data_IF_203799546918
#
_entry.id   IF_203799546918
#
_cell.length_a   1.000
_cell.length_b   1.000
_cell.length_c   1.000
_cell.angle_alpha   90.00
_cell.angle_beta   90.00
_cell.angle_gamma   90.00
#
_symmetry.space_group_name_H-M   'P 1'
#
loop_
_entity.id
_entity.type
_entity.pdbx_description
1 polymer ?
#
# COMPACT_ATOMS: atom_id res chain seq x y z
N UNK A 1 29.21 2.93 -5.90
CA UNK A 1 28.47 1.67 -6.75
C UNK A 1 27.42 1.24 -5.60
N UNK A 2 26.11 0.90 -6.43
CA UNK A 2 25.34 0.21 -5.39
C UNK A 2 25.41 -0.99 -5.26
N UNK A 3 25.56 -1.89 -4.03
CA UNK A 3 25.50 -3.30 -4.40
C UNK A 3 23.96 -3.63 -4.99
N UNK A 4 23.99 -5.21 -5.42
CA UNK A 4 22.64 -6.02 -5.27
C UNK A 4 21.77 -5.81 -4.39
N UNK A 5 22.26 -5.82 -3.09
CA UNK A 5 21.06 -5.65 -2.00
C UNK A 5 20.28 -4.62 -1.62
N UNK A 6 21.37 -3.51 -1.84
CA UNK A 6 21.04 -2.41 -1.77
C UNK A 6 20.00 -1.84 -2.42
N UNK A 7 20.10 -1.92 -3.94
CA UNK A 7 19.58 -1.64 -5.22
C UNK A 7 17.86 -2.79 -4.59
N UNK A 8 18.08 -3.66 -4.14
CA UNK A 8 16.66 -4.22 -3.89
C UNK A 8 15.95 -4.17 -2.84
N UNK A 9 16.65 -3.34 -1.72
CA UNK A 9 16.15 -2.92 -0.46
C UNK A 9 15.43 -1.49 -1.03
N UNK A 10 16.50 -0.90 -1.78
CA UNK A 10 15.94 0.72 -2.33
C UNK A 10 14.31 0.20 -3.10
N UNK A 11 14.27 -0.68 -4.06
CA UNK A 11 13.03 -1.58 -4.67
C UNK A 11 12.03 -1.53 -3.80
N UNK A 12 12.66 -2.22 -2.57
CA UNK A 12 11.02 -2.06 -1.72
C UNK A 12 10.50 -1.04 -1.21
N UNK A 13 11.50 -0.13 -0.95
CA UNK A 13 11.63 1.08 -0.26
C UNK A 13 10.34 1.98 -1.34
N UNK A 14 10.96 1.87 -2.48
CA UNK A 14 10.10 2.51 -3.81
C UNK A 14 8.82 2.44 -3.50
N UNK A 15 8.08 0.95 -3.75
CA UNK A 15 7.09 0.08 -4.21
C UNK A 15 6.20 0.97 -2.79
N UNK A 16 6.93 0.81 -1.65
CA UNK A 16 6.40 1.35 -0.21
C UNK A 16 6.20 2.76 -0.76
N UNK A 17 6.94 3.56 -1.02
CA UNK A 17 6.35 5.11 -1.43
C UNK A 17 4.73 4.97 -2.62
N UNK A 18 5.02 3.97 -3.29
CA UNK A 18 4.25 3.91 -4.63
C UNK A 18 2.87 3.38 -3.25
N UNK A 19 2.57 2.65 -2.92
CA UNK A 19 1.49 2.02 -2.20
C UNK A 19 0.96 3.35 -1.24
N UNK A 20 1.62 3.63 -0.16
CA UNK A 20 1.52 5.07 0.51
C UNK A 20 0.79 6.24 -0.43
N UNK A 21 1.44 6.71 -1.54
CA UNK A 21 1.02 7.52 -2.36
C UNK A 21 -0.13 7.72 -2.71
N UNK A 22 -0.79 6.05 -3.17
CA UNK A 22 -1.98 5.64 -3.89
C UNK A 22 -2.85 6.18 -2.31
N UNK A 23 -3.30 5.20 -1.36
CA UNK A 23 -3.62 5.59 -0.29
C UNK A 23 -3.81 7.13 0.66
N UNK A 24 -2.52 7.95 0.37
CA UNK A 24 -2.61 9.40 0.66
C UNK A 24 -3.68 10.21 -0.73
N UNK A 25 -3.63 9.99 -1.76
CA UNK A 25 -4.32 10.21 -2.38
C UNK A 25 -6.01 9.83 -2.52
N UNK A 26 -6.06 8.55 -2.34
CA UNK A 26 -7.59 7.97 -2.26
C UNK A 26 -7.93 8.81 -0.66
N UNK A 27 -7.44 8.75 -0.15
CA UNK A 27 -7.98 9.38 1.22
C UNK A 27 -7.83 11.06 1.18
N UNK A 28 -7.05 11.69 0.18
CA UNK A 28 -7.54 13.10 0.05
C UNK A 28 -8.60 13.19 -0.81
N UNK A 29 -9.14 12.11 -1.86
CA UNK A 29 -9.90 11.93 -2.53
C UNK A 29 -11.44 12.12 -1.48
N UNK A 30 -11.58 11.33 -0.41
CA UNK A 30 -12.13 10.65 0.40
C UNK A 30 -12.40 12.13 1.35
N UNK A 31 -11.90 12.63 1.58
CA UNK A 31 -11.61 14.38 2.34
C UNK A 31 -12.59 15.30 1.57
N UNK A 32 -12.08 15.40 0.30
CA UNK A 32 -13.02 16.10 -0.62
C UNK A 32 -14.66 15.82 -0.73
N UNK A 33 -14.43 14.92 -0.51
CA UNK A 33 -16.22 13.70 -0.93
C UNK A 33 -17.07 13.97 -0.08
N UNK A 34 -16.70 13.62 1.20
CA UNK A 34 -17.44 13.39 2.62
C UNK A 34 -16.97 14.37 3.78
N UNK A 35 -16.09 14.92 4.04
CA UNK A 35 -15.72 16.21 4.91
C UNK A 35 -15.96 17.37 4.75
N UNK A 36 -17.26 18.03 5.05
CA UNK A 36 -17.13 19.50 5.58
C UNK A 36 -16.40 20.09 5.53
N UNK A 37 -15.31 21.55 4.87
CA UNK A 37 -14.44 22.52 5.31
C UNK A 37 -14.56 22.77 6.85
N UNK A 38 -15.97 23.20 7.19
CA UNK A 38 -16.00 23.32 9.00
C UNK A 38 -15.83 22.38 9.47
N UNK A 39 -15.76 21.10 9.30
CA UNK A 39 -15.66 20.07 10.15
C UNK A 39 -13.87 19.75 10.17
N UNK A 40 -13.15 20.38 9.08
CA UNK A 40 -11.95 20.59 9.73
C UNK A 40 -11.08 21.74 10.05
N UNK A 41 -12.40 22.95 10.34
CA UNK A 41 -11.59 24.30 11.32
C UNK A 41 -11.82 24.06 12.51
N UNK A 42 -13.00 23.18 12.64
CA UNK A 42 -13.54 22.34 14.01
C UNK A 42 -12.66 21.17 14.91
N UNK A 43 -11.90 20.87 14.07
CA UNK A 43 -11.28 19.75 14.35
C UNK A 43 -9.85 19.79 14.37
N UNK A 44 -9.52 21.28 13.94
CA UNK A 44 -7.87 21.39 13.20
C UNK A 44 -6.54 20.68 14.05
N UNK A 45 -6.87 20.74 15.91
CA UNK A 45 -6.14 19.98 17.38
C UNK A 45 -5.93 18.72 16.22
N UNK A 46 -7.11 18.04 16.09
CA UNK A 46 -6.77 16.70 15.62
C UNK A 46 -6.27 16.62 14.36
N UNK A 47 -6.43 16.85 13.45
CA UNK A 47 -5.56 16.51 11.77
C UNK A 47 -4.63 16.07 12.44
N UNK A 48 -3.13 16.56 13.57
CA UNK A 48 -1.75 16.43 13.27
C UNK A 48 -1.76 14.61 14.02
N UNK A 49 -2.72 14.35 14.24
CA UNK A 49 -3.05 13.24 15.26
C UNK A 49 -3.74 11.97 14.09
N UNK A 50 -4.26 12.59 13.20
CA UNK A 50 -5.42 11.93 11.85
C UNK A 50 -4.11 11.36 11.42
N UNK A 51 -3.18 12.54 10.80
CA UNK A 51 -2.59 12.34 10.18
C UNK A 51 -0.94 11.31 10.63
N UNK A 52 -1.36 10.73 11.70
CA UNK A 52 0.21 10.26 12.13
C UNK A 52 -0.73 9.14 12.30
N UNK A 53 -1.39 8.72 12.73
CA UNK A 53 -2.31 7.36 12.90
C UNK A 53 -2.37 7.24 11.23
N UNK A 54 -3.21 7.71 10.06
CA UNK A 54 -3.11 7.17 9.02
C UNK A 54 -2.18 6.77 8.35
N UNK A 55 -0.94 7.36 8.52
CA UNK A 55 0.54 7.14 8.01
C UNK A 55 0.97 5.77 8.55
N UNK A 56 0.57 5.29 9.69
CA UNK A 56 0.54 4.29 10.48
C UNK A 56 0.42 3.00 9.92
N UNK A 57 -1.15 3.34 9.68
CA UNK A 57 -1.96 2.20 8.94
C UNK A 57 -1.93 2.30 7.68
N UNK A 58 -1.06 3.44 6.88
CA UNK A 58 -0.91 2.76 5.47
C UNK A 58 0.22 2.34 5.62
N UNK A 59 1.86 2.69 6.17
CA UNK A 59 2.85 2.03 6.31
C UNK A 59 2.41 0.52 6.99
N UNK A 60 1.54 0.00 7.80
CA UNK A 60 1.57 -1.17 7.97
C UNK A 60 0.77 -2.12 7.25
N UNK A 61 -0.12 -1.53 5.91
CA UNK A 61 -0.56 -2.04 4.82
C UNK A 61 0.61 -2.47 3.76
N UNK A 62 1.62 -1.55 3.64
CA UNK A 62 2.81 -1.43 2.64
C UNK A 62 3.66 -2.02 3.52
N UNK A 63 4.07 -2.40 4.58
CA UNK A 63 4.83 -3.41 5.65
C UNK A 63 4.12 -4.89 5.16
N UNK A 64 3.01 -5.11 5.32
CA UNK A 64 2.53 -6.44 4.83
C UNK A 64 2.45 -6.76 3.36
N UNK A 65 2.69 -5.58 2.65
CA UNK A 65 3.01 -6.56 1.24
C UNK A 65 4.56 -6.39 0.71
N UNK A 66 5.62 -5.38 1.41
CA UNK A 66 6.94 -5.39 1.66
C UNK A 66 7.34 -7.01 2.39
N UNK A 67 6.74 -7.40 3.24
CA UNK A 67 7.66 -8.47 3.80
C UNK A 67 8.09 -9.81 2.83
N UNK A 68 7.43 -10.35 1.96
CA UNK A 68 7.78 -11.58 1.44
C UNK A 68 8.89 -10.94 0.35
N UNK A 69 8.96 -9.52 -0.59
CA UNK A 69 9.90 -9.23 -1.19
C UNK A 69 11.30 -9.63 -0.17
N UNK A 70 10.70 -8.69 1.05
CA UNK A 70 12.22 -8.62 1.79
C UNK A 70 12.55 -10.32 2.11
N UNK A 71 11.95 -10.98 2.23
CA UNK A 71 12.16 -12.45 2.68
C UNK A 71 12.64 -13.36 1.40
N UNK A 72 11.93 -12.88 0.28
CA UNK A 72 12.57 -13.53 -0.63
C UNK A 72 14.41 -12.69 -1.24
N UNK A 73 14.28 -11.84 -0.99
CA UNK A 73 15.93 -11.19 -1.13
C UNK A 73 16.89 -11.89 0.26
N UNK A 74 16.44 -11.79 1.38
CA UNK A 74 17.06 -13.07 2.37
C UNK A 74 17.42 -14.10 1.88
N UNK A 75 16.76 -15.06 0.89
CA UNK A 75 17.12 -16.33 0.90
C UNK A 75 18.02 -16.05 -0.14
N UNK A 76 17.77 -15.07 -1.02
CA UNK A 76 19.25 -14.84 -2.36
C UNK A 76 20.10 -14.17 -1.68
N UNK A 77 20.55 -14.01 -0.58
CA UNK A 77 21.50 -14.18 0.01
C UNK A 77 22.88 -15.61 0.07
N UNK A 78 21.85 -16.79 0.25
CA UNK A 78 22.54 -17.71 0.25
C UNK A 78 21.92 -19.07 -1.48
N UNK A 79 21.27 -18.37 -2.05
CA UNK A 79 21.13 -18.83 -3.41
C UNK A 79 22.57 -18.15 -4.31
N UNK A 80 23.53 -18.54 -4.74
CA UNK A 80 24.61 -17.90 -6.28
C UNK A 80 24.13 -18.47 -6.92
N UNK A 81 22.99 -18.18 -8.01
CA UNK A 81 22.09 -18.55 -8.75
C UNK A 81 21.75 -17.39 -9.52
N UNK A 82 22.74 -17.14 -11.13
CA UNK A 82 21.80 -15.62 -11.74
C UNK A 82 20.66 -15.75 -12.05
N UNK A 83 20.54 -17.20 -12.56
CA UNK A 83 19.42 -17.60 -13.67
C UNK A 83 17.88 -17.11 -12.11
N UNK A 84 18.56 -17.72 -11.33
CA UNK A 84 17.20 -18.05 -9.65
C UNK A 84 17.16 -16.04 -9.70
N UNK A 85 18.24 -15.55 -9.77
CA UNK A 85 17.67 -13.88 -9.60
C UNK A 85 17.28 -13.40 -10.17
N UNK A 86 17.79 -13.54 -11.70
CA UNK A 86 16.89 -12.48 -12.82
C UNK A 86 15.23 -13.03 -12.50
N UNK A 87 15.34 -14.43 -12.78
CA UNK A 87 13.54 -14.78 -12.24
C UNK A 87 12.70 -13.94 -11.27
N UNK A 88 13.66 -13.69 -10.33
CA UNK A 88 13.14 -13.30 -8.72
C UNK A 88 12.45 -11.79 -8.89
N UNK A 89 13.75 -11.36 -9.57
CA UNK A 89 13.58 -9.99 -10.04
C UNK A 89 12.37 -9.52 -10.73
N UNK A 90 12.00 -10.50 -11.86
CA UNK A 90 10.79 -10.46 -12.74
C UNK A 90 9.59 -10.77 -11.84
N UNK A 91 9.61 -12.05 -11.07
CA UNK A 91 8.40 -11.80 -9.93
C UNK A 91 8.26 -11.05 -8.95
N UNK A 92 9.03 -10.42 -8.24
CA UNK A 92 8.60 -9.15 -7.46
C UNK A 92 8.89 -7.88 -8.25
N UNK A 93 8.92 -7.78 -9.49
CA UNK A 93 8.05 -6.39 -10.16
C UNK A 93 6.14 -6.47 -10.71
N UNK A 94 6.48 -8.10 -11.35
CA UNK A 94 5.12 -8.41 -10.84
C UNK A 94 3.83 -8.39 -10.19
N UNK A 95 4.71 -9.13 -8.39
CA UNK A 95 4.38 -8.86 -7.30
C UNK A 95 3.76 -7.80 -6.67
N UNK A 96 4.16 -6.59 -6.69
CA UNK A 96 4.34 -5.06 -6.63
C UNK A 96 3.25 -4.31 -7.51
N UNK A 97 2.81 -4.98 -8.91
CA UNK A 97 2.14 -4.15 -9.66
C UNK A 97 1.01 -4.64 -9.71
N UNK A 98 0.83 -5.85 -9.24
CA UNK A 98 -0.57 -6.27 -8.93
C UNK A 98 -1.24 -6.50 -8.06
N UNK A 99 -0.42 -6.30 -6.85
CA UNK A 99 -0.83 -6.04 -5.39
C UNK A 99 -1.21 -4.24 -5.12
N UNK A 100 -0.52 -3.78 -5.78
CA UNK A 100 -0.72 -2.00 -5.87
C UNK A 100 -2.06 -1.89 -7.04
N UNK A 101 -2.55 -2.61 -7.78
CA UNK A 101 -3.52 -2.38 -8.43
C UNK A 101 -5.20 -2.52 -7.54
N UNK A 102 -4.72 -4.24 -7.07
CA UNK A 102 -5.21 -4.41 -6.16
C UNK A 102 -5.80 -3.60 -4.93
N UNK A 103 -4.69 -2.94 -4.05
CA UNK A 103 -5.42 -1.92 -3.05
C UNK A 103 -5.69 -0.59 -3.53
N UNK A 104 -5.36 -0.29 -4.72
CA UNK A 104 -6.04 0.66 -5.55
C UNK A 104 -7.11 0.77 -5.66
N UNK A 105 -7.73 -0.57 -6.14
CA UNK A 105 -9.12 -1.23 -6.86
C UNK A 105 -9.90 -1.19 -5.14
N UNK A 106 -9.40 -1.83 -4.42
CA UNK A 106 -10.16 -2.10 -2.72
C UNK A 106 -10.30 -0.46 -2.59
N UNK A 107 -9.52 0.33 -2.35
CA UNK A 107 -9.53 1.87 -1.73
C UNK A 107 -10.48 2.58 -2.36
N UNK A 108 -10.64 2.49 -3.85
CA UNK A 108 -11.63 2.96 -4.55
C UNK A 108 -13.21 2.42 -4.39
N UNK A 109 -13.30 1.13 -4.14
CA UNK A 109 -14.46 0.44 -3.77
C UNK A 109 -14.78 0.89 -2.57
N UNK A 110 -14.06 1.15 -1.50
CA UNK A 110 -14.18 1.36 -0.14
C UNK A 110 -14.86 2.97 -0.24
N UNK A 111 -14.51 4.07 -1.34
CA UNK A 111 -14.98 5.28 -1.27
C UNK A 111 -16.53 4.63 -1.66
N UNK A 112 -16.71 4.15 -2.80
CA UNK A 112 -18.15 3.75 -3.52
C UNK A 112 -18.55 3.05 -2.04
N UNK A 113 -18.36 2.59 -1.30
CA UNK A 113 -19.32 1.53 0.00
C UNK A 113 -19.28 2.44 1.26
N UNK A 114 -18.47 3.48 1.26
CA UNK A 114 -18.76 4.56 2.35
C UNK A 114 -19.62 5.85 1.60
N UNK A 115 -19.77 5.86 0.42
CA UNK A 115 -21.12 6.45 -0.05
C UNK A 115 -22.35 6.42 0.04
N UNK A 116 -22.32 5.13 0.29
CA UNK A 116 -23.72 4.36 0.56
C UNK A 116 -24.13 3.66 1.87
N UNK A 117 -23.48 3.20 2.42
CA UNK A 117 -23.28 3.03 4.03
C UNK A 117 -22.63 3.65 4.65
N UNK A 118 -21.87 5.21 4.62
CA UNK A 118 -21.15 5.64 6.15
C UNK A 118 -20.31 5.05 6.75
N UNK A 119 -19.82 4.03 5.70
CA UNK A 119 -18.73 3.29 6.71
C UNK A 119 -17.73 2.38 6.11
N UNK A 120 -16.95 2.07 6.43
CA UNK A 120 -15.82 1.47 5.71
C UNK A 120 -16.14 -0.03 5.26
N UNK A 121 -15.60 -0.52 4.37
CA UNK A 121 -15.82 -2.17 4.05
C UNK A 121 -15.30 -2.54 5.45
N UNK A 122 -16.45 -3.48 5.71
CA UNK A 122 -16.80 -4.57 6.78
C UNK A 122 -17.46 -5.75 6.38
N UNK A 123 -17.75 -6.75 7.66
CA UNK A 123 -18.16 -7.86 7.38
C UNK A 123 -19.47 -7.82 5.69
N UNK A 124 -20.18 -7.05 6.77
CA UNK A 124 -21.65 -6.77 5.74
C UNK A 124 -21.45 -7.02 4.22
N UNK A 125 -20.46 -6.12 3.95
CA UNK A 125 -20.15 -6.23 2.34
C UNK A 125 -20.19 -7.07 1.96
N UNK A 126 -19.88 -8.88 2.40
CA UNK A 126 -19.76 -9.81 1.81
C UNK A 126 -20.54 -10.58 2.50
N UNK A 127 -22.14 -10.17 2.69
CA UNK A 127 -23.28 -10.73 3.25
C UNK A 127 -24.11 -10.27 1.88
N UNK A 128 -23.87 -8.91 0.95
CA UNK A 128 -24.45 -8.15 -0.07
C UNK A 128 -24.20 -10.00 -1.35
N UNK A 129 -23.02 -10.49 -1.34
CA UNK A 129 -22.70 -11.33 -2.32
C UNK A 129 -23.30 -12.80 -2.10
N UNK A 130 -24.11 -13.16 -0.50
CA UNK A 130 -24.76 -14.32 -0.62
C UNK A 130 -26.04 -14.06 -0.93
N UNK A 131 -26.64 -13.08 -0.55
CA UNK A 131 -28.42 -12.73 -0.92
C UNK A 131 -29.03 -12.82 -2.31
N UNK A 132 -27.84 -11.88 -3.32
CA UNK A 132 -28.19 -11.55 -4.83
C UNK A 132 -27.23 -11.31 -5.63
N UNK A 133 -26.48 -11.54 -6.11
CA UNK A 133 -25.00 -10.93 -6.59
C UNK A 133 -25.05 -10.28 -7.72
N UNK A 134 -26.52 -11.02 -8.61
CA UNK A 134 -26.63 -10.75 -10.05
C UNK A 134 -27.61 -9.22 -10.17
N UNK A 135 -28.24 -9.13 -9.02
CA UNK A 135 -29.12 -8.11 -9.37
C UNK A 135 -28.17 -6.51 -8.69
N UNK A 136 -27.11 -7.09 -7.90
CA UNK A 136 -26.43 -5.92 -7.41
C UNK A 136 -25.40 -5.90 -8.78
N UNK A 137 -24.66 -6.37 -9.47
CA UNK A 137 -24.06 -6.10 -10.41
C UNK A 137 -25.51 -5.33 -11.24
N UNK A 138 -26.33 -5.38 -11.48
CA UNK A 138 -27.47 -4.53 -12.65
C UNK A 138 -27.39 -3.57 -11.91
N UNK A 139 -27.75 -2.95 -10.87
CA UNK A 139 -28.16 -2.09 -10.12
C UNK A 139 -26.61 -1.21 -9.98
N UNK A 140 -25.17 -1.60 -9.80
CA UNK A 140 -24.07 -0.94 -10.17
C UNK A 140 -23.69 -0.57 -11.68
N UNK A 141 -24.51 -0.97 -12.06
CA UNK A 141 -24.39 -1.19 -14.14
C UNK A 141 -25.26 0.18 -14.04
N UNK A 142 -26.54 0.12 -13.69
CA UNK A 142 -27.54 1.26 -14.11
C UNK A 142 -26.93 2.26 -13.37
N UNK A 143 -27.25 2.67 -12.07
CA UNK A 143 -27.03 3.86 -11.08
C UNK A 143 -25.55 4.34 -11.41
N UNK A 144 -24.46 3.55 -11.62
CA UNK A 144 -23.18 3.91 -11.49
C UNK A 144 -22.24 4.09 -13.05
N UNK A 145 -21.56 5.24 -13.26
CA UNK A 145 -20.72 5.40 -14.62
C UNK A 145 -19.96 4.10 -14.50
N UNK A 146 -19.77 3.27 -14.61
CA UNK A 146 -19.05 1.94 -14.58
C UNK A 146 -17.87 1.95 -15.74
N UNK A 147 -18.18 2.21 -16.35
CA UNK A 147 -17.11 2.91 -18.03
C UNK A 147 -16.41 3.66 -17.32
N UNK A 148 -16.74 5.03 -17.15
CA UNK A 148 -16.28 6.19 -16.46
C UNK A 148 -14.93 5.92 -15.60
N UNK A 149 -15.40 5.04 -14.06
CA UNK A 149 -14.75 4.70 -13.11
C UNK A 149 -13.75 3.45 -13.70
N UNK A 150 -14.15 2.65 -14.60
CA UNK A 150 -12.94 1.36 -15.04
C UNK A 150 -12.18 2.20 -15.95
N UNK A 151 -12.47 2.79 -16.67
CA UNK A 151 -11.51 3.85 -17.18
C UNK A 151 -10.29 4.87 -16.53
N UNK A 152 -10.93 5.26 -15.66
CA UNK A 152 -10.01 5.95 -14.15
C UNK A 152 -9.39 5.30 -13.89
N UNK A 153 -9.72 4.01 -12.72
CA UNK A 153 -8.66 2.72 -12.62
C UNK A 153 -8.04 2.29 -13.70
N UNK A 154 -8.30 1.86 -14.86
CA UNK A 154 -7.55 1.56 -16.16
C UNK A 154 -6.26 2.08 -16.60
N UNK A 155 -6.39 3.68 -16.46
CA UNK A 155 -5.36 4.77 -16.72
C UNK A 155 -4.78 4.92 -14.82
N UNK A 156 -4.82 4.91 -14.05
CA UNK A 156 -3.86 4.71 -12.91
C UNK A 156 -3.41 3.85 -12.76
N UNK A 157 -3.82 2.11 -12.83
CA UNK A 157 -3.49 1.30 -13.48
C UNK A 157 -1.93 1.03 -13.93
N UNK A 158 -2.25 1.88 -15.31
CA UNK A 158 -1.40 1.55 -16.63
C UNK A 158 -0.20 2.89 -15.60
N UNK A 159 -0.72 3.74 -15.10
CA UNK A 159 0.60 4.85 -14.60
C UNK A 159 1.65 3.82 -13.29
N UNK A 160 0.88 3.30 -12.79
CA UNK A 160 1.72 2.22 -11.88
C UNK A 160 2.39 1.32 -12.33
N UNK A 161 2.19 0.84 -13.47
CA UNK A 161 3.01 -0.33 -14.32
C UNK A 161 4.36 0.14 -14.58
N UNK A 162 4.08 1.59 -15.32
CA UNK A 162 4.54 2.29 -16.23
C UNK A 162 5.93 2.94 -15.07
N UNK A 163 5.45 3.21 -13.48
CA UNK A 163 6.49 4.01 -12.28
C UNK A 163 6.78 2.80 -12.21
N UNK A 164 6.23 1.13 -11.89
CA UNK A 164 6.85 -0.51 -11.60
C UNK A 164 7.92 -0.68 -12.60
N UNK A 165 7.76 -0.07 -13.74
CA UNK A 165 8.49 -0.84 -14.97
C UNK A 165 9.95 0.15 -14.89
N UNK A 166 9.91 1.40 -14.59
CA UNK A 166 10.89 2.61 -14.09
C UNK A 166 11.91 1.85 -13.06
N UNK A 167 11.05 1.89 -11.69
CA UNK A 167 11.50 1.12 -11.00
C UNK A 167 12.20 -0.19 -11.23
N UNK A 168 12.14 -1.00 -11.78
CA UNK A 168 12.84 -2.47 -11.98
C UNK A 168 13.55 -2.05 -12.68
N UNK A 169 13.72 -1.38 -13.89
CA UNK A 169 14.94 -0.71 -15.13
C UNK A 169 16.14 -0.07 -14.07
N UNK A 170 15.33 0.24 -13.29
CA UNK A 170 16.80 1.76 -12.81
C UNK A 170 17.76 0.16 -11.52
N UNK A 171 16.68 -0.26 -11.36
CA UNK A 171 17.51 -1.69 -10.09
C UNK A 171 18.20 -3.06 -11.15
N UNK A 172 17.77 -2.97 -12.62
CA UNK A 172 18.74 -4.38 -13.48
C UNK A 172 19.59 -4.25 -14.11
N UNK A 173 19.96 -2.41 -14.17
CA UNK A 173 21.34 -1.85 -14.44
C UNK A 173 22.31 -2.41 -13.39
N UNK A 174 21.95 -2.81 -12.11
CA UNK A 174 23.02 -3.41 -11.10
C UNK A 174 23.27 -4.36 -10.80
N UNK A 175 22.37 -5.05 -11.42
CA UNK A 175 22.47 -6.64 -11.68
C UNK A 175 23.15 -7.06 -12.43
N UNK A 176 23.51 -6.50 -13.80
CA UNK A 176 24.76 -6.74 -14.71
C UNK A 176 25.83 -7.22 -13.96
N UNK A 177 26.28 -6.01 -12.40
CA UNK A 177 27.63 -5.69 -12.47
C UNK A 177 27.30 -6.72 -11.31
N UNK A 178 27.08 -7.95 -11.45
CA UNK A 178 26.82 -9.17 -10.44
C UNK A 178 28.12 -9.50 -10.34
N UNK A 179 29.28 -9.52 -10.23
CA UNK A 179 30.64 -9.97 -9.76
C UNK A 179 30.68 -9.97 -8.24
N UNK A 180 30.09 -9.01 -7.14
CA UNK A 180 30.38 -8.76 -6.33
C UNK A 180 28.56 -9.40 -5.06
N UNK A 181 28.62 -9.94 -5.33
CA UNK A 181 27.63 -11.20 -4.34
C UNK A 181 27.83 -10.59 -2.44
N UNK A 182 29.19 -9.65 -2.42
CA UNK A 182 30.28 -9.74 -1.18
C UNK A 182 29.31 -8.90 -0.32
N UNK A 183 28.76 -10.13 0.58
CA UNK A 183 28.38 -9.22 2.12
C UNK A 183 28.98 -8.27 2.35
N UNK A 184 29.29 -7.06 2.15
CA UNK A 184 29.86 -6.06 3.46
C UNK A 184 28.84 -6.10 4.78
N UNK A 185 29.84 -5.83 5.71
CA UNK A 185 28.93 -4.88 6.98
C UNK A 185 28.37 -3.71 6.72
N UNK A 186 28.41 -3.20 5.90
CA UNK A 186 27.30 -2.25 5.58
C UNK A 186 26.14 -2.87 5.07
N UNK A 187 26.34 -3.76 4.03
CA UNK A 187 24.88 -4.57 3.69
C UNK A 187 24.20 -5.58 4.94
N UNK A 188 25.01 -6.02 5.83
CA UNK A 188 24.39 -6.40 7.05
C UNK A 188 23.63 -5.67 7.85
N UNK A 189 24.23 -4.35 8.23
CA UNK A 189 23.55 -3.34 8.79
C UNK A 189 22.26 -2.65 8.05
N UNK A 190 22.15 -2.79 6.72
CA UNK A 190 21.01 -2.37 6.46
C UNK A 190 20.18 -3.10 6.20
N UNK A 191 20.38 -4.47 5.83
CA UNK A 191 19.41 -5.34 6.50
C UNK A 191 18.75 -5.81 7.69
N UNK A 192 19.52 -5.25 8.96
CA UNK A 192 19.34 -5.31 10.20
C UNK A 192 18.02 -4.09 9.65
N UNK A 193 18.99 -3.03 9.95
CA UNK A 193 17.72 -1.88 10.31
C UNK A 193 15.97 -1.86 9.54
N UNK A 194 16.72 -2.47 7.89
CA UNK A 194 15.19 -2.87 7.17
C UNK A 194 14.43 -3.62 7.81
N UNK A 195 14.94 -4.90 8.83
CA UNK A 195 14.23 -6.09 9.29
C UNK A 195 13.74 -5.38 11.07
N UNK A 196 13.93 -4.29 11.43
CA UNK A 196 13.59 -3.74 12.27
C UNK A 196 12.47 -2.47 12.23
N UNK A 197 12.73 -2.11 10.82
CA UNK A 197 11.94 -1.05 9.96
C UNK A 197 10.67 -1.77 10.22
N UNK A 198 10.31 -3.02 9.37
CA UNK A 198 9.49 -3.79 8.93
C UNK A 198 8.79 -4.10 9.90
N UNK A 199 9.41 -4.91 10.94
CA UNK A 199 8.68 -5.26 12.63
C UNK A 199 7.79 -4.08 13.28
N UNK A 200 8.49 -2.80 13.22
CA UNK A 200 7.91 -1.61 13.69
C UNK A 200 6.61 -1.44 12.45
N UNK A 201 6.64 -1.68 11.17
CA UNK A 201 5.32 -1.30 10.44
C UNK A 201 4.41 -2.09 10.85
N UNK A 202 4.70 -3.40 10.61
CA UNK A 202 3.93 -4.50 10.58
C UNK A 202 3.16 -4.29 11.66
N UNK A 203 3.81 -3.98 12.96
CA UNK A 203 3.07 -3.89 14.74
C UNK A 203 2.35 -2.59 14.58
N UNK A 204 2.94 -1.48 13.48
CA UNK A 204 2.18 -0.13 13.58
C UNK A 204 2.20 0.31 14.92
N UNK A 205 2.84 -0.30 15.64
CA UNK A 205 3.08 1.09 17.07
C UNK A 205 4.35 -0.11 17.90
N UNK A 206 5.21 0.53 18.54
CA UNK A 206 6.34 0.12 19.62
C UNK A 206 6.10 0.10 20.59
N UNK A 207 4.86 0.30 21.66
CA UNK A 207 4.59 0.48 22.45
C UNK A 207 3.72 -0.90 23.24
N UNK A 208 2.74 -0.70 24.08
CA UNK A 208 2.13 -2.30 24.91
C UNK A 208 1.51 -3.14 24.14
N UNK A 209 0.55 -2.17 22.56
CA UNK A 209 -0.51 -3.14 22.00
C UNK A 209 -0.07 -2.43 20.55
N UNK A 210 -0.06 -3.35 19.78
CA UNK A 210 -0.40 -3.37 18.20
C UNK A 210 -1.30 -2.30 17.63
N UNK A 211 -1.00 -1.44 16.82
CA UNK A 211 -1.67 -1.11 16.06
C UNK A 211 -3.19 -1.72 16.12
N UNK A 212 -4.31 -0.67 16.07
CA UNK A 212 -5.79 -1.47 16.37
C UNK A 212 -6.83 -0.27 15.63
N UNK A 213 -8.02 -0.89 15.26
CA UNK A 213 -8.83 -0.18 15.04
C UNK A 213 -9.36 1.12 16.00
N UNK A 214 -8.93 1.37 17.05
CA UNK A 214 -9.44 2.22 17.89
C UNK A 214 -8.58 3.30 17.83
N UNK A 215 -7.53 2.81 17.26
CA UNK A 215 -6.69 4.08 17.00
C UNK A 215 -7.02 4.87 16.18
N UNK A 216 -7.80 4.50 15.28
CA UNK A 216 -8.06 5.49 14.23
C UNK A 216 -9.16 6.67 14.53
N UNK A 217 -9.56 6.46 16.43
CA UNK A 217 -10.38 7.64 17.14
C UNK A 217 -9.85 8.63 17.94
N UNK A 218 -9.08 9.64 16.65
CA UNK A 218 -8.61 10.91 17.51
C UNK A 218 -9.28 12.17 17.73
N UNK A 219 -10.11 12.43 17.65
CA UNK A 219 -11.37 13.19 17.82
C UNK A 219 -13.13 12.49 18.21
N UNK A 220 -14.05 13.54 18.44
CA UNK A 220 -15.01 13.15 18.24
C UNK A 220 -15.69 13.02 17.60
N UNK A 221 -15.02 13.47 16.15
CA UNK A 221 -16.43 14.02 14.88
C UNK A 221 -15.62 12.57 13.98
N UNK A 222 -16.85 11.47 13.83
CA UNK A 222 -16.71 10.72 12.97
C UNK A 222 -15.92 10.46 11.78
N UNK A 223 -16.53 11.86 11.23
CA UNK A 223 -15.60 12.16 9.64
C UNK A 223 -14.53 12.49 9.86
N UNK A 224 -13.41 13.06 11.06
CA UNK A 224 -12.37 12.81 11.00
C UNK A 224 -11.20 12.03 11.37
N UNK A 225 -12.29 10.81 11.90
CA UNK A 225 -11.80 9.71 12.61
C UNK A 225 -11.83 8.82 11.18
N UNK A 226 -12.46 8.61 10.58
CA UNK A 226 -13.06 8.24 9.16
C UNK A 226 -11.92 8.20 8.41
N UNK A 227 -10.98 9.64 8.53
CA UNK A 227 -10.26 9.48 7.37
C UNK A 227 -9.10 8.99 7.55
N UNK A 228 -8.61 8.22 8.97
CA UNK A 228 -7.30 7.52 9.10
C UNK A 228 -7.55 6.32 8.80
N UNK A 229 -8.04 5.62 8.37
CA UNK A 229 -8.10 4.03 7.86
C UNK A 229 -8.41 4.23 5.88
N UNK A 230 -7.53 3.42 5.59
CA UNK A 230 -8.01 2.96 4.28
C UNK A 230 -8.21 1.61 3.93
#
# INVERSE_FOLDING_TARGET
MMNYFTAKLTEILKHTLVIVSIFFIVRLLFAVCFVPFTTFEAYAKSLPFAAFNALRFDLQVAAYVAILPFLVILVCLFVRNRSVAGWLSRFLSTYYVVLEIVLLILALVDIGFYSNFHSHINITFFDFFNENPLSLLQTIWEEYHVILYLSAVGMASFGIYILARKIAKGTLSCENKQESLAVNRKTIVLIVLFLVAEVVCLRGSVWRFPLQVEDSFVSSSKQINDLVPN
#
